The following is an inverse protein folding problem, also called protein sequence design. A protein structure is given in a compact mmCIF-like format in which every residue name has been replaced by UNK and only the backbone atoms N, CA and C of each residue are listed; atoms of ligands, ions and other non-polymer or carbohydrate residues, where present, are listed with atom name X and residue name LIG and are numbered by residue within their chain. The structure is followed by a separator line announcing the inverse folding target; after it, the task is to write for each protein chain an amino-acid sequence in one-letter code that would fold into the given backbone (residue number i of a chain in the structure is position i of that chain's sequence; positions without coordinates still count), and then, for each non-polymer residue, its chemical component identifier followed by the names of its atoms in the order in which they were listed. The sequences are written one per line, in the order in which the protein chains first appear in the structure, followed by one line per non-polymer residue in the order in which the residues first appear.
data_IF_420333634531
#
_entry.id   IF_420333634531
#
_cell.length_a   1.000
_cell.length_b   1.000
_cell.length_c   1.000
_cell.angle_alpha   90.00
_cell.angle_beta   90.00
_cell.angle_gamma   90.00
#
_symmetry.space_group_name_H-M   'P 1'
#
loop_
_entity.id
_entity.type
_entity.pdbx_description
1 polymer ?
#
# COMPACT_ATOMS: atom_id res chain seq x y z
N UNK A 1 14.71 -12.86 0.10
CA UNK A 1 16.12 -11.94 0.71
C UNK A 1 15.85 -10.96 0.22
N UNK A 2 15.01 -9.82 1.30
CA UNK A 2 14.96 -8.61 1.39
C UNK A 2 15.92 -7.46 0.84
N UNK A 3 16.22 -7.40 -0.26
CA UNK A 3 16.97 -6.09 -0.75
C UNK A 3 17.60 -4.90 0.55
N UNK A 4 18.84 -4.56 0.32
CA UNK A 4 19.55 -3.54 0.89
C UNK A 4 18.76 -2.24 1.19
N UNK A 5 18.09 -2.16 0.24
CA UNK A 5 17.02 -0.45 0.10
C UNK A 5 16.02 -0.78 1.19
N UNK A 6 15.82 -1.51 1.73
CA UNK A 6 14.76 -1.52 2.57
C UNK A 6 15.00 -1.31 4.29
N UNK A 7 16.47 -1.19 4.68
CA UNK A 7 16.82 -1.03 5.44
C UNK A 7 17.74 0.59 5.98
N UNK A 8 17.06 1.59 4.55
CA UNK A 8 17.39 2.81 4.29
C UNK A 8 16.14 3.67 4.73
N UNK A 9 16.19 4.50 5.49
CA UNK A 9 15.17 5.15 5.82
C UNK A 9 15.00 5.86 3.87
N UNK A 10 15.75 6.60 3.93
CA UNK A 10 15.76 7.13 2.60
C UNK A 10 15.14 6.55 1.26
N UNK A 11 15.82 4.96 1.26
CA UNK A 11 15.46 4.37 0.08
C UNK A 11 14.14 3.83 0.52
N UNK A 12 13.47 3.16 1.20
CA UNK A 12 12.46 3.22 1.90
C UNK A 12 10.97 3.97 1.99
N UNK A 13 11.60 5.14 2.17
CA UNK A 13 10.50 6.14 1.78
C UNK A 13 10.37 6.63 0.51
N UNK A 14 11.33 6.19 -0.17
CA UNK A 14 11.35 6.69 -1.69
C UNK A 14 10.26 5.85 -2.27
N UNK A 15 10.12 4.39 -2.28
CA UNK A 15 9.27 3.05 -2.38
C UNK A 15 8.07 3.96 -1.87
N UNK A 16 7.72 4.10 -0.87
CA UNK A 16 6.41 4.63 -0.52
C UNK A 16 6.04 5.73 -0.96
N UNK A 17 6.22 6.47 -1.34
CA UNK A 17 6.36 8.23 -2.00
C UNK A 17 5.83 7.84 -3.69
N UNK A 18 6.86 6.62 -4.05
CA UNK A 18 6.72 6.54 -5.40
C UNK A 18 5.51 5.63 -5.50
N UNK A 19 5.22 4.55 -4.79
CA UNK A 19 4.06 3.71 -5.11
C UNK A 19 2.69 4.13 -4.49
N UNK A 20 2.66 5.40 -3.72
CA UNK A 20 1.31 6.29 -3.20
C UNK A 20 1.23 7.70 -4.48
N UNK A 21 2.33 8.16 -4.80
CA UNK A 21 2.31 8.53 -6.08
C UNK A 21 1.21 8.20 -7.26
N UNK A 22 1.60 7.29 -7.66
CA UNK A 22 1.07 6.52 -8.72
C UNK A 22 -0.10 6.13 -8.34
N UNK A 23 -0.14 5.61 -7.36
CA UNK A 23 -1.49 4.90 -7.03
C UNK A 23 -2.80 6.09 -6.83
N UNK A 24 -2.13 7.31 -6.24
CA UNK A 24 -3.18 8.49 -6.08
C UNK A 24 -3.58 8.94 -7.71
N UNK A 25 -2.27 9.14 -8.25
CA UNK A 25 -3.00 9.36 -10.13
C UNK A 25 -4.03 8.66 -10.88
N UNK A 26 -3.46 7.48 -10.65
CA UNK A 26 -4.65 6.33 -11.39
C UNK A 26 -6.15 6.43 -10.66
N UNK A 27 -5.77 6.47 -9.45
CA UNK A 27 -7.11 6.67 -8.31
C UNK A 27 -7.65 8.30 -9.20
N UNK A 28 -7.31 9.11 -9.06
CA UNK A 28 -7.82 10.02 -9.88
C UNK A 28 -7.74 10.40 -11.32
N UNK A 29 -7.45 9.77 -11.76
CA UNK A 29 -7.67 9.39 -13.40
C UNK A 29 -8.93 8.43 -13.83
N UNK A 30 -8.84 7.23 -12.69
CA UNK A 30 -10.25 6.62 -12.90
C UNK A 30 -11.68 7.23 -12.18
N UNK A 31 -11.35 8.06 -11.07
CA UNK A 31 -12.94 8.75 -11.08
C UNK A 31 -13.14 9.85 -12.12
N UNK A 32 -12.42 10.40 -12.70
CA UNK A 32 -12.02 11.34 -13.65
C UNK A 32 -13.06 10.81 -14.93
N UNK A 33 -12.23 9.71 -15.35
CA UNK A 33 -13.44 8.88 -16.70
C UNK A 33 -14.68 8.32 -16.05
N UNK A 34 -14.84 7.88 -14.92
CA UNK A 34 -16.20 7.55 -14.66
C UNK A 34 -17.14 8.64 -14.53
N UNK A 35 -16.49 9.78 -14.44
CA UNK A 35 -17.18 11.46 -14.25
C UNK A 35 -17.58 11.35 -15.52
N UNK A 36 -17.00 11.32 -16.51
CA UNK A 36 -16.73 11.53 -18.11
C UNK A 36 -17.50 10.85 -18.84
N UNK A 37 -18.37 9.30 -18.25
CA UNK A 37 -18.97 8.15 -18.64
C UNK A 37 -18.41 7.23 -19.39
N UNK A 38 -17.01 7.39 -19.20
CA UNK A 38 -16.10 6.45 -20.27
C UNK A 38 -15.73 5.13 -19.81
N UNK A 39 -16.65 4.25 -19.82
CA UNK A 39 -16.85 2.87 -18.64
C UNK A 39 -15.68 1.90 -19.51
N UNK A 40 -15.29 1.81 -20.70
CA UNK A 40 -14.21 0.72 -21.12
C UNK A 40 -12.97 1.55 -20.70
N UNK A 41 -12.45 2.34 -20.69
CA UNK A 41 -11.34 3.02 -19.85
C UNK A 41 -11.29 3.07 -18.35
N UNK A 42 -12.42 3.69 -18.12
CA UNK A 42 -12.38 3.20 -16.35
C UNK A 42 -12.18 1.93 -16.09
N UNK A 43 -12.65 0.56 -16.78
CA UNK A 43 -12.24 -0.72 -16.16
C UNK A 43 -10.96 -0.99 -16.92
N UNK A 44 -10.26 -0.52 -17.55
CA UNK A 44 -8.39 -0.75 -17.92
C UNK A 44 -7.61 0.12 -16.97
N UNK A 45 -8.52 0.94 -16.18
CA UNK A 45 -7.68 1.99 -15.41
C UNK A 45 -7.95 1.19 -14.10
N UNK A 46 -9.18 0.45 -13.77
CA UNK A 46 -9.43 -0.13 -12.02
C UNK A 46 -8.53 -1.07 -12.29
N UNK A 47 -8.11 -2.18 -13.22
CA UNK A 47 -7.66 -3.20 -13.29
C UNK A 47 -6.06 -2.99 -13.63
N UNK A 48 -5.29 -2.01 -13.96
CA UNK A 48 -3.90 -1.36 -13.41
C UNK A 48 -3.86 -0.95 -12.39
N UNK A 49 -5.19 -0.11 -11.64
CA UNK A 49 -4.66 0.59 -10.41
C UNK A 49 -4.96 -0.95 -9.19
N UNK A 50 -5.45 -1.57 -9.82
CA UNK A 50 -5.53 -3.06 -8.46
C UNK A 50 -4.11 -3.69 -8.60
N UNK A 51 -4.04 -3.76 -9.88
CA UNK A 51 -2.60 -4.93 -10.29
C UNK A 51 -1.22 -4.08 -9.59
N UNK A 52 -1.53 -2.66 -9.79
CA UNK A 52 -0.32 -1.13 -8.89
C UNK A 52 -0.38 -1.91 -7.83
N UNK A 53 -1.49 -2.00 -6.77
CA UNK A 53 -1.56 -2.41 -5.47
C UNK A 53 -1.05 -3.41 -5.46
N UNK A 54 -1.43 -4.74 -5.91
CA UNK A 54 -0.83 -6.20 -5.31
C UNK A 54 0.58 -6.23 -5.80
N UNK A 55 1.05 -5.18 -6.83
CA UNK A 55 2.50 -5.74 -7.42
C UNK A 55 3.80 -4.87 -6.42
N UNK A 56 3.29 -3.27 -5.98
CA UNK A 56 4.24 -2.74 -5.72
C UNK A 56 4.04 -2.46 -4.29
N UNK A 57 2.41 -2.40 -3.99
CA UNK A 57 2.34 -2.16 -2.29
C UNK A 57 2.57 -3.55 -1.39
N UNK A 58 1.41 -3.96 -1.89
CA UNK A 58 1.47 -5.92 -1.11
C UNK A 58 2.72 -6.10 -1.52
N UNK A 59 3.21 -6.41 -2.43
CA UNK A 59 4.74 -7.02 -2.75
C UNK A 59 5.66 -6.69 -2.05
N UNK A 60 5.93 -5.21 -1.61
CA UNK A 60 6.68 -4.94 -0.73
C UNK A 60 6.81 -4.77 0.90
N UNK A 61 4.98 -4.95 1.06
CA UNK A 61 4.37 -5.14 2.32
C UNK A 61 4.95 -6.80 2.88
N UNK A 62 5.01 -7.29 1.74
CA UNK A 62 5.57 -8.96 1.47
C UNK A 62 6.70 -9.09 2.28
N UNK A 63 7.77 -8.77 1.22
CA UNK A 63 9.03 -8.43 1.72
C UNK A 63 9.79 -7.98 3.24
N UNK A 64 8.71 -6.71 3.41
CA UNK A 64 9.09 -6.26 4.84
C UNK A 64 8.53 -7.39 6.17
N UNK A 65 7.38 -8.02 6.35
CA UNK A 65 7.30 -9.28 6.69
C UNK A 65 7.44 -10.52 6.90
N UNK A 66 8.30 -11.08 5.70
CA UNK A 66 8.89 -11.97 5.47
C UNK A 66 10.75 -12.00 6.11
N UNK A 67 11.06 -10.74 6.15
CA UNK A 67 12.18 -10.84 6.30
C UNK A 67 12.27 -9.14 7.48
N UNK A 68 12.32 -8.22 6.84
CA UNK A 68 12.72 -6.88 7.75
C UNK A 68 12.19 -6.77 8.90
N UNK A 69 10.61 -6.86 9.21
CA UNK A 69 10.30 -7.06 10.70
C UNK A 69 10.79 -7.74 11.71
N UNK A 70 10.71 -9.27 11.21
CA UNK A 70 11.96 -9.96 11.52
C UNK A 70 13.14 -9.59 12.20
N UNK A 71 13.94 -9.20 11.38
CA UNK A 71 14.79 -8.40 11.78
C UNK A 71 15.03 -7.53 13.00
N UNK A 72 14.11 -6.53 12.54
CA UNK A 72 13.39 -5.18 13.48
C UNK A 72 13.02 -5.69 14.88
N UNK A 73 12.41 -6.87 15.31
CA UNK A 73 11.76 -7.34 16.17
C UNK A 73 13.09 -7.98 17.22
N UNK A 74 13.52 -8.62 16.45
CA UNK A 74 14.69 -9.77 16.77
C UNK A 74 15.71 -8.27 17.57
N UNK A 75 15.98 -6.88 16.48
CA UNK A 75 17.06 -6.15 17.18
C UNK A 75 16.61 -5.44 18.49
N UNK A 76 14.95 -5.14 18.69
CA UNK A 76 14.46 -4.40 19.24
C UNK A 76 13.00 -5.05 20.03
N UNK A 77 12.82 -5.90 20.73
CA UNK A 77 11.39 -6.35 21.01
C UNK A 77 10.37 -5.80 21.57
N UNK A 78 11.12 -4.62 21.61
CA UNK A 78 10.10 -3.57 22.43
C UNK A 78 9.04 -2.92 21.01
N UNK A 79 9.43 -3.33 19.86
CA UNK A 79 8.41 -3.22 18.72
C UNK A 79 7.66 -3.93 18.46
N UNK A 80 7.52 -5.19 18.86
CA UNK A 80 6.85 -6.45 18.52
C UNK A 80 5.40 -6.17 18.31
N UNK A 81 4.65 -4.89 19.32
CA UNK A 81 3.12 -4.32 19.19
C UNK A 81 3.38 -3.68 17.98
N UNK A 82 3.60 -2.53 17.82
CA UNK A 82 3.92 -1.91 16.92
C UNK A 82 3.84 -2.63 15.14
N UNK A 83 4.64 -3.24 15.15
CA UNK A 83 4.84 -4.55 13.98
C UNK A 83 3.40 -4.90 13.90
N UNK A 84 3.27 -5.95 14.76
CA UNK A 84 1.74 -6.42 14.79
C UNK A 84 0.58 -5.61 14.29
N UNK A 85 0.89 -3.88 14.43
CA UNK A 85 -0.43 -2.99 13.73
C UNK A 85 -0.28 -2.76 12.74
N UNK A 86 1.59 -2.72 12.21
CA UNK A 86 1.87 -2.66 10.77
C UNK A 86 1.46 -3.61 9.40
N UNK A 87 1.70 -5.06 10.43
CA UNK A 87 1.20 -6.14 9.60
C UNK A 87 -0.12 -5.79 9.29
N UNK A 88 -1.13 -5.55 10.47
CA UNK A 88 -2.31 -5.54 10.24
C UNK A 88 -3.03 -4.50 9.21
N UNK A 89 -2.22 -2.87 9.26
CA UNK A 89 -3.06 -2.75 7.82
C UNK A 89 -2.27 -3.10 6.90
N UNK A 90 -1.19 -3.86 6.72
CA UNK A 90 -1.34 -4.45 5.43
C UNK A 90 -2.37 -5.54 5.11
N UNK A 91 -2.84 -6.51 5.88
CA UNK A 91 -4.11 -7.07 5.74
C UNK A 91 -4.91 -6.43 5.38
N UNK A 92 -5.31 -5.38 6.13
CA UNK A 92 -6.39 -4.11 5.32
C UNK A 92 -6.51 -3.99 3.84
N UNK A 93 -4.99 -4.03 3.66
CA UNK A 93 -4.97 -3.53 2.40
C UNK A 93 -5.19 -4.66 1.10
N UNK A 94 -4.78 -5.31 1.49
CA UNK A 94 -5.22 -6.82 0.99
C UNK A 94 -6.82 -7.58 0.83
N UNK A 95 -6.96 -6.85 1.59
CA UNK A 95 -8.74 -7.46 1.80
C UNK A 95 -9.20 -6.35 0.80
N UNK A 96 -8.72 -5.28 1.05
CA UNK A 96 -9.77 -4.42 -0.30
C UNK A 96 -9.23 -4.41 -1.66
N UNK A 97 -7.84 -5.02 -2.02
CA UNK A 97 -7.39 -5.30 -3.00
C UNK A 97 -7.84 -6.41 -3.72
N UNK A 98 -8.35 -7.58 -2.77
CA UNK A 98 -9.14 -8.62 -3.54
C UNK A 98 -11.30 -8.54 -3.47
N UNK A 99 -11.64 -7.52 -2.46
CA UNK A 99 -12.58 -7.27 -2.84
C UNK A 99 -13.05 -6.47 -4.36
N UNK A 100 -12.13 -5.56 -4.69
CA UNK A 100 -12.04 -4.71 -5.68
C UNK A 100 -11.75 -6.18 -6.88
N UNK A 101 -10.84 -6.67 -6.89
CA UNK A 101 -10.72 -7.85 -7.61
C UNK A 101 -12.16 -8.16 -7.65
N UNK A 102 -12.72 -8.94 -6.68
CA UNK A 102 -13.88 -9.71 -7.04
C UNK A 102 -14.99 -8.79 -7.68
N UNK A 103 -15.14 -7.80 -7.02
CA UNK A 103 -16.38 -6.64 -7.72
C UNK A 103 -16.06 -6.44 -9.42
N UNK A 104 -14.36 -6.11 -9.57
CA UNK A 104 -14.31 -5.96 -11.26
C UNK A 104 -14.48 -7.26 -12.02
N UNK A 105 -14.61 -8.25 -12.05
CA UNK A 105 -14.96 -9.58 -12.50
C UNK A 105 -17.28 -9.31 -13.08
N UNK A 106 -17.35 -8.66 -12.37
CA UNK A 106 -18.91 -7.70 -12.60
C UNK A 106 -18.58 -7.08 -14.16
N UNK A 107 -17.65 -6.76 -14.36
CA UNK A 107 -17.43 -5.65 -15.64
C UNK A 107 -17.62 -4.18 -15.58
N UNK A 108 -18.24 -3.65 -14.66
CA UNK A 108 -18.41 -2.59 -14.42
C UNK A 108 -17.51 -1.98 -12.61
N UNK A 109 -17.21 -0.38 -13.28
CA UNK A 109 -16.78 0.01 -11.91
C UNK A 109 -17.68 0.92 -11.22
N UNK A 110 -18.09 0.16 -10.04
CA UNK A 110 -19.59 0.75 -9.10
C UNK A 110 -18.77 1.90 -8.09
N UNK A 111 -19.13 2.75 -7.57
CA UNK A 111 -19.11 3.93 -6.64
C UNK A 111 -18.13 2.90 -5.47
N UNK A 112 -18.32 1.40 -4.83
CA UNK A 112 -18.08 1.07 -3.80
C UNK A 112 -16.32 0.56 -4.08
N UNK A 113 -16.12 0.43 -5.67
CA UNK A 113 -14.97 -0.09 -5.92
C UNK A 113 -14.15 1.20 -5.47
N UNK A 114 -14.60 2.21 -6.36
CA UNK A 114 -13.82 3.46 -5.80
C UNK A 114 -13.53 4.19 -4.82
N UNK A 115 -14.69 3.92 -3.61
CA UNK A 115 -14.22 4.27 -2.13
C UNK A 115 -13.38 3.37 -1.51
N UNK A 116 -13.14 2.01 -2.22
CA UNK A 116 -12.19 1.36 -1.38
C UNK A 116 -10.79 1.81 -1.86
N UNK A 117 -10.90 2.13 -3.24
CA UNK A 117 -9.31 2.78 -3.73
C UNK A 117 -9.14 4.22 -3.04
N UNK A 118 -10.44 5.17 -2.53
CA UNK A 118 -9.98 6.05 -1.94
C UNK A 118 -9.46 5.55 -0.70
N UNK A 119 -9.77 4.82 -0.11
CA UNK A 119 -9.81 3.88 1.34
C UNK A 119 -8.06 3.08 1.36
N UNK A 120 -7.50 2.86 0.22
CA UNK A 120 -6.35 2.28 0.02
C UNK A 120 -5.60 3.68 0.22
N UNK A 121 -5.84 4.84 -0.20
CA UNK A 121 -4.68 5.47 -0.60
C UNK A 121 -4.38 6.61 1.28
N UNK A 122 -5.82 6.51 2.00
CA UNK A 122 -5.88 6.94 3.21
C UNK A 122 -4.91 5.94 4.00
N UNK A 123 -5.30 4.74 4.12
CA UNK A 123 -4.45 3.71 4.83
C UNK A 123 -3.12 3.70 4.83
N UNK A 124 -2.54 3.26 3.16
CA UNK A 124 -1.27 3.70 2.52
C UNK A 124 -0.65 4.60 3.14
N UNK A 125 -0.55 6.15 3.22
CA UNK A 125 -0.48 6.99 3.89
C UNK A 125 -0.38 7.00 5.47
N UNK A 126 -1.12 6.52 5.96
CA UNK A 126 -1.05 6.47 7.34
C UNK A 126 -0.20 5.18 7.97
N UNK A 127 0.10 4.33 7.30
CA UNK A 127 0.74 2.80 7.34
C UNK A 127 2.33 3.47 6.73
N UNK A 128 2.64 4.48 6.41
CA UNK A 128 3.94 4.39 5.66
C UNK A 128 4.44 5.29 6.66
N UNK A 129 4.10 5.87 6.97
CA UNK A 129 4.60 7.20 8.06
C UNK A 129 4.66 6.67 9.21
N UNK A 130 3.78 6.02 9.95
CA UNK A 130 3.92 4.87 11.03
C UNK A 130 4.73 4.02 10.91
N UNK A 131 5.41 3.43 10.30
CA UNK A 131 6.32 1.87 9.65
C UNK A 131 7.40 3.43 9.63
N UNK A 132 8.02 4.03 9.44
CA UNK A 132 9.23 4.94 8.94
C UNK A 132 9.33 5.88 10.07
N UNK A 133 8.22 6.52 11.45
CA UNK A 133 8.37 6.81 12.53
C UNK A 133 8.89 5.41 13.53
N UNK A 134 7.87 4.54 13.75
CA UNK A 134 8.48 3.22 14.33
C UNK A 134 9.55 2.19 14.38
N UNK A 135 10.12 2.17 13.06
CA UNK A 135 11.22 1.52 12.85
C UNK A 135 12.58 2.23 12.35
N UNK A 136 12.26 3.84 12.27
CA UNK A 136 13.86 4.16 11.69
C UNK A 136 14.16 5.55 12.46
N UNK A 137 13.20 6.59 13.30
CA UNK A 137 13.27 7.26 13.68
C UNK A 137 13.78 6.93 15.25
N UNK A 138 14.21 5.86 15.55
CA UNK A 138 15.28 5.69 17.16
C UNK A 138 16.64 5.69 16.78
N UNK A 139 17.25 6.26 16.02
CA UNK A 139 18.70 6.33 15.43
C UNK A 139 19.70 8.04 16.12
N UNK A 140 18.20 8.71 15.83
CA UNK A 140 18.62 10.95 16.17
C UNK A 140 19.03 10.66 17.60
N UNK A 141 18.82 9.90 18.75
CA UNK A 141 18.77 10.26 19.71
C UNK A 141 19.97 9.21 20.46
N UNK A 142 21.06 8.97 19.76
CA UNK A 142 22.72 7.89 20.09
C UNK A 142 23.83 9.01 19.76
#
# INVERSE_FOLDING_TARGET
MSGPSLRQLHAHRSIHDGAYSEAKSLTDLLLNLVKDHKEKEALEVADALVEHWEQRVIGHADSEEEGFYLEVTKNNPKLHDKIIMLTRDHDIIRTFAREIREELKKNKVTENILDRFKALLLINKLHSRDEERFVFKMEENS
#
